data_IF_603289646376
#
_entry.id   IF_603289646376
#
_cell.length_a   1.000
_cell.length_b   1.000
_cell.length_c   1.000
_cell.angle_alpha   90.00
_cell.angle_beta   90.00
_cell.angle_gamma   90.00
#
_symmetry.space_group_name_H-M   'P 1'
#
loop_
_entity.id
_entity.type
_entity.pdbx_description
1 polymer ?
#
# COMPACT_ATOMS: atom_id res chain seq x y z
N UNK A 1 8.89 -1.84 18.59
CA UNK A 1 7.93 -1.62 17.92
C UNK A 1 7.09 -0.42 17.76
N UNK A 2 6.97 0.35 16.50
CA UNK A 2 5.92 1.45 16.32
C UNK A 2 5.26 1.05 14.91
N UNK A 3 3.98 1.76 15.22
CA UNK A 3 3.04 1.70 14.57
C UNK A 3 2.96 3.17 13.78
N UNK A 4 2.65 3.53 12.54
CA UNK A 4 2.48 4.64 11.90
C UNK A 4 1.70 4.54 10.80
N UNK A 5 1.75 6.23 10.22
CA UNK A 5 1.74 6.79 8.70
C UNK A 5 2.67 6.18 7.75
N UNK A 6 2.45 5.90 6.32
CA UNK A 6 3.81 5.63 5.53
C UNK A 6 3.98 6.57 5.62
N UNK A 7 5.69 7.40 5.17
CA UNK A 7 6.36 8.25 4.13
C UNK A 7 6.42 7.89 2.61
N UNK A 8 6.40 9.09 1.97
CA UNK A 8 6.86 8.92 0.51
C UNK A 8 8.26 8.46 0.53
N UNK A 9 9.33 8.66 1.59
CA UNK A 9 10.83 8.32 1.38
C UNK A 9 10.50 6.76 1.66
N UNK A 10 9.51 6.03 2.20
CA UNK A 10 9.84 4.87 2.51
C UNK A 10 9.14 3.80 1.01
N UNK A 11 8.54 4.05 0.34
CA UNK A 11 8.15 3.64 -0.72
C UNK A 11 8.98 1.70 -1.58
N UNK A 12 10.65 2.16 -1.16
CA UNK A 12 11.11 1.69 -1.97
C UNK A 12 11.10 0.15 -0.96
N UNK A 13 11.33 0.27 0.45
CA UNK A 13 11.09 -0.62 1.39
C UNK A 13 10.28 -1.18 1.05
N UNK A 14 8.93 -0.53 1.43
CA UNK A 14 7.44 -1.47 0.99
C UNK A 14 7.24 -1.95 0.06
N UNK A 15 7.93 -1.67 -1.40
CA UNK A 15 7.44 -2.08 -2.65
C UNK A 15 8.67 -3.12 -2.43
N UNK A 16 9.64 -3.14 -2.02
CA UNK A 16 10.58 -4.60 -1.73
C UNK A 16 9.80 -5.56 -0.64
N UNK A 17 9.68 -5.08 0.23
CA UNK A 17 8.61 -6.47 1.40
C UNK A 17 7.43 -6.65 0.49
N UNK A 18 6.58 -6.25 -0.09
CA UNK A 18 5.78 -6.79 -1.21
C UNK A 18 6.52 -7.50 -1.78
N UNK A 19 7.17 -7.79 -2.56
CA UNK A 19 7.52 -8.47 -3.73
C UNK A 19 8.25 -9.66 -2.87
N UNK A 20 8.79 -9.42 -1.38
CA UNK A 20 9.44 -10.87 -0.48
C UNK A 20 8.05 -11.32 -0.08
N UNK A 21 7.34 -10.93 0.49
CA UNK A 21 5.99 -12.18 0.94
C UNK A 21 4.97 -12.24 -0.27
N UNK A 22 4.50 -11.64 -1.38
CA UNK A 22 3.51 -11.33 -2.22
C UNK A 22 4.05 -12.36 -3.13
N UNK A 23 5.26 -12.25 -4.08
CA UNK A 23 5.58 -12.24 -5.37
C UNK A 23 7.16 -12.72 -5.25
N UNK A 24 7.92 -13.55 -4.14
CA UNK A 24 9.30 -13.63 -3.60
C UNK A 24 10.13 -14.31 -5.50
N UNK A 25 9.50 -14.65 -6.27
CA UNK A 25 9.97 -14.92 -7.54
C UNK A 25 9.55 -14.64 -8.60
N UNK A 26 8.90 -13.58 -8.67
CA UNK A 26 8.46 -12.85 -9.90
C UNK A 26 9.13 -11.84 -10.01
N UNK A 27 10.24 -11.61 -11.05
CA UNK A 27 10.87 -10.75 -11.15
C UNK A 27 10.52 -9.06 -11.53
N UNK A 28 9.18 -9.46 -11.90
CA UNK A 28 8.36 -8.36 -12.42
C UNK A 28 7.06 -7.73 -11.05
N UNK A 29 7.80 -8.17 -10.19
CA UNK A 29 6.66 -7.94 -9.24
C UNK A 29 6.56 -6.20 -8.65
N UNK A 30 8.19 -5.81 -8.95
CA UNK A 30 8.10 -4.62 -8.50
C UNK A 30 7.08 -3.74 -9.07
N UNK A 31 7.40 -3.51 -10.38
CA UNK A 31 6.60 -3.15 -11.58
C UNK A 31 4.92 -2.77 -11.01
N UNK A 32 4.48 -3.79 -10.64
CA UNK A 32 3.10 -4.32 -9.84
C UNK A 32 2.62 -3.39 -8.84
N UNK A 33 3.83 -3.67 -7.92
CA UNK A 33 3.66 -2.71 -6.53
C UNK A 33 3.95 -0.97 -6.86
N UNK A 34 4.58 -0.62 -7.31
CA UNK A 34 5.02 0.59 -7.88
C UNK A 34 3.54 1.25 -8.51
N UNK A 35 3.46 0.43 -9.52
CA UNK A 35 1.69 0.89 -9.75
C UNK A 35 0.77 1.51 -8.87
N UNK A 36 0.55 0.71 -7.43
CA UNK A 36 -0.23 0.99 -7.13
C UNK A 36 -0.09 2.22 -6.32
N UNK A 37 1.25 2.72 -6.41
CA UNK A 37 1.57 4.17 -5.56
C UNK A 37 1.45 5.11 -6.46
N UNK A 38 1.51 4.96 -8.01
CA UNK A 38 1.65 6.21 -8.99
C UNK A 38 0.30 5.58 -10.12
N UNK A 39 -0.29 4.76 -10.31
CA UNK A 39 -1.24 4.94 -10.90
C UNK A 39 -2.96 5.30 -10.27
N UNK A 40 -2.96 5.33 -8.89
CA UNK A 40 -3.83 5.06 -7.89
C UNK A 40 -4.16 6.60 -8.12
N UNK A 41 -5.23 7.81 -8.45
CA UNK A 41 -4.82 9.25 -8.38
C UNK A 41 -5.63 9.77 -7.26
N UNK A 42 -6.38 8.88 -6.10
CA UNK A 42 -6.82 9.13 -4.72
C UNK A 42 -5.73 8.88 -3.95
N UNK A 43 -4.93 8.03 -4.34
CA UNK A 43 -4.01 7.62 -3.23
C UNK A 43 -3.30 8.29 -2.78
N UNK A 44 -2.93 8.10 -1.19
CA UNK A 44 -2.31 9.13 -0.45
C UNK A 44 -1.67 8.64 0.62
N UNK A 45 -0.04 8.86 0.71
CA UNK A 45 0.76 8.16 1.51
C UNK A 45 0.68 7.78 2.65
N UNK A 46 0.12 8.66 3.16
CA UNK A 46 -0.38 9.26 4.62
C UNK A 46 -1.47 8.69 5.18
N UNK A 47 -2.30 7.85 4.40
CA UNK A 47 -3.25 6.88 4.75
C UNK A 47 -3.20 5.72 4.77
N UNK A 48 -1.88 5.20 4.14
CA UNK A 48 -1.41 3.38 4.40
C UNK A 48 -0.73 3.70 5.84
N UNK A 49 -0.66 2.34 6.22
CA UNK A 49 -0.09 2.15 7.31
C UNK A 49 0.91 1.08 7.55
N UNK A 50 2.32 1.58 8.19
CA UNK A 50 3.52 0.67 8.74
C UNK A 50 3.88 0.17 9.92
N UNK A 51 4.47 -1.27 10.18
CA UNK A 51 4.59 -1.92 11.26
C UNK A 51 6.55 -1.42 11.21
N UNK A 52 7.09 -0.64 12.21
CA UNK A 52 8.76 -0.92 12.39
C UNK A 52 9.14 -1.47 13.73
N UNK A 53 9.95 -2.59 13.21
CA UNK A 53 10.02 -3.35 14.40
C UNK A 53 12.12 -3.12 14.10
N UNK A 54 13.09 -2.71 14.92
CA UNK A 54 14.28 -2.64 14.74
C UNK A 54 14.91 -1.69 13.46
N UNK A 55 14.00 -0.47 13.77
CA UNK A 55 14.30 0.49 12.63
C UNK A 55 14.01 -0.44 10.92
N UNK A 56 13.49 -1.35 10.65
CA UNK A 56 12.78 -2.12 9.59
C UNK A 56 11.12 -1.48 9.49
N UNK A 57 10.93 -1.60 8.26
CA UNK A 57 9.47 -1.92 8.21
C UNK A 57 9.36 -3.47 8.04
N UNK A 58 8.23 -3.96 9.12
CA UNK A 58 8.23 -5.51 8.88
C UNK A 58 6.68 -5.84 8.11
N UNK A 59 5.62 -4.17 8.39
CA UNK A 59 4.41 -4.62 7.46
C UNK A 59 4.17 -3.42 7.17
N UNK A 60 3.02 -3.74 5.92
CA UNK A 60 2.44 -2.46 4.96
C UNK A 60 1.01 -2.73 4.94
N UNK A 61 0.47 -1.37 5.33
CA UNK A 61 -1.49 -1.31 5.00
C UNK A 61 -1.52 -0.61 3.90
N UNK A 62 -2.11 -0.73 2.51
CA UNK A 62 -2.54 0.09 1.75
C UNK A 62 -3.50 0.39 1.80
N UNK A 63 -3.97 1.37 2.74
CA UNK A 63 -5.51 2.34 2.51
C UNK A 63 -5.43 3.06 1.34
N UNK A 64 -6.80 3.52 0.77
CA UNK A 64 -7.12 4.47 -0.39
C UNK A 64 -8.47 4.95 -0.35
N UNK A 65 -8.72 6.05 -0.97
CA UNK A 65 -10.46 6.13 -1.19
C UNK A 65 -10.42 5.71 -2.38
N UNK A 66 -11.61 5.31 -2.52
CA UNK A 66 -12.52 4.49 -3.97
C UNK A 66 -14.01 5.18 -3.76
N UNK A 67 -14.79 5.43 -4.86
CA UNK A 67 -16.23 5.28 -5.07
C UNK A 67 -16.69 3.91 -5.50
N UNK A 68 -17.55 3.80 -5.20
CA UNK A 68 -18.04 1.97 -5.39
C UNK A 68 -19.53 1.87 -5.77
N UNK A 69 -20.23 1.17 -6.59
CA UNK A 69 -21.55 1.31 -7.00
C UNK A 69 -22.51 -0.06 -6.38
N UNK A 70 -22.90 0.01 -5.42
CA UNK A 70 -24.24 -1.32 -5.24
C UNK A 70 -25.52 -0.34 -4.64
N UNK A 71 -26.14 -2.08 -5.32
CA UNK A 71 -27.25 -1.56 -5.41
C UNK A 71 -27.87 -0.19 -6.21
N UNK A 72 -27.44 0.47 -6.88
CA UNK A 72 -27.87 1.56 -7.23
C UNK A 72 -27.38 2.73 -6.47
N UNK A 73 -26.83 2.34 -5.69
CA UNK A 73 -26.06 3.68 -4.57
C UNK A 73 -24.68 4.01 -5.12
N UNK A 74 -24.21 5.09 -5.13
CA UNK A 74 -22.62 5.41 -4.96
C UNK A 74 -22.13 5.55 -3.53
N UNK A 75 -21.23 4.87 -2.97
CA UNK A 75 -20.52 4.77 -1.85
C UNK A 75 -18.83 5.46 -1.60
N UNK A 76 -18.93 6.33 -0.82
CA UNK A 76 -17.68 6.25 -0.72
C UNK A 76 -16.76 5.06 0.69
N UNK A 77 -15.70 4.55 0.18
CA UNK A 77 -15.54 3.76 0.61
C UNK A 77 -13.65 3.46 0.72
N UNK A 78 -13.10 2.85 1.51
CA UNK A 78 -11.88 2.76 1.78
C UNK A 78 -11.24 1.52 1.12
N UNK A 79 -10.58 1.64 0.23
CA UNK A 79 -9.87 0.37 -0.14
C UNK A 79 -8.67 -0.08 0.68
N UNK A 80 -8.73 -1.42 0.84
CA UNK A 80 -7.87 -2.13 1.90
C UNK A 80 -7.17 -2.99 0.86
N UNK A 81 -5.76 -2.71 0.89
CA UNK A 81 -4.93 -4.00 0.19
C UNK A 81 -3.40 -3.81 0.71
N UNK A 82 -2.75 -4.88 0.11
CA UNK A 82 -1.12 -4.26 -0.45
C UNK A 82 -0.82 -3.44 -1.46
#
# INVERSE_FOLDING_TARGET
MEIRSAKKAELVEIVDLQCLVFRPDEPAASTRYWAYFHEEPTYQFEQSRILIEQGRIVAHLRIWDRLIRVRGATLRVGGIGS
#
